data_IF_211003785208
#
_entry.id   IF_211003785208
#
_cell.length_a   1.000
_cell.length_b   1.000
_cell.length_c   1.000
_cell.angle_alpha   90.00
_cell.angle_beta   90.00
_cell.angle_gamma   90.00
#
_symmetry.space_group_name_H-M   'P 1'
#
loop_
_entity.id
_entity.type
_entity.pdbx_description
1 polymer ?
#
# COMPACT_ATOMS: atom_id res chain seq x y z
N UNK A 1 -35.06 5.25 -12.59
CA UNK A 1 -33.46 5.01 -12.24
C UNK A 1 -32.60 5.93 -11.36
N UNK A 2 -32.69 5.82 -9.69
CA UNK A 2 -31.64 6.84 -9.31
C UNK A 2 -30.08 7.04 -9.15
N UNK A 3 -29.68 7.99 -9.51
CA UNK A 3 -28.14 7.95 -10.17
C UNK A 3 -27.52 7.21 -9.03
N UNK A 4 -27.73 6.80 -8.13
CA UNK A 4 -26.99 6.18 -6.76
C UNK A 4 -26.74 4.71 -7.37
N UNK A 5 -27.46 4.45 -8.32
CA UNK A 5 -27.38 3.05 -8.81
C UNK A 5 -26.71 2.75 -9.55
N UNK A 6 -26.46 3.53 -10.63
CA UNK A 6 -25.65 3.73 -11.42
C UNK A 6 -23.98 3.73 -10.99
N UNK A 7 -24.15 4.98 -10.08
CA UNK A 7 -22.84 5.14 -9.23
C UNK A 7 -22.05 3.68 -8.62
N UNK A 8 -23.05 3.14 -7.96
CA UNK A 8 -22.83 1.89 -7.29
C UNK A 8 -22.70 0.51 -8.12
N UNK A 9 -23.30 0.68 -9.36
CA UNK A 9 -23.01 -0.48 -9.92
C UNK A 9 -21.83 -0.18 -11.04
N UNK A 10 -21.01 0.96 -11.30
CA UNK A 10 -20.13 1.36 -12.05
C UNK A 10 -19.07 1.01 -11.00
N UNK A 11 -19.07 1.31 -10.12
CA UNK A 11 -18.11 0.98 -8.69
C UNK A 11 -17.38 -0.45 -8.29
N UNK A 12 -18.86 -1.04 -8.25
CA UNK A 12 -18.75 -2.63 -8.30
C UNK A 12 -18.22 -3.48 -9.47
N UNK A 13 -18.80 -2.71 -10.80
CA UNK A 13 -17.87 -2.78 -11.56
C UNK A 13 -16.64 -3.06 -11.92
N UNK A 14 -16.16 -2.08 -11.80
CA UNK A 14 -14.95 -1.96 -11.60
C UNK A 14 -13.84 -2.27 -10.45
N UNK A 15 -14.19 -2.83 -8.94
CA UNK A 15 -13.45 -3.78 -8.06
C UNK A 15 -13.67 -5.07 -8.48
N UNK A 16 -14.81 -5.65 -9.25
CA UNK A 16 -14.83 -6.80 -10.00
C UNK A 16 -14.24 -6.75 -10.91
N UNK A 17 -13.37 -6.26 -11.76
CA UNK A 17 -12.75 -6.07 -12.50
C UNK A 17 -10.96 -6.25 -11.99
N UNK A 18 -10.96 -5.93 -11.17
CA UNK A 18 -9.03 -5.13 -10.40
C UNK A 18 -9.20 -6.91 -9.83
N UNK A 19 -9.99 -7.32 -8.95
CA UNK A 19 -10.41 -8.61 -8.21
C UNK A 19 -10.28 -9.84 -9.07
N UNK A 20 -11.05 -9.90 -10.56
CA UNK A 20 -10.59 -10.65 -10.98
C UNK A 20 -9.79 -11.25 -11.89
N UNK A 21 -8.69 -9.98 -12.02
CA UNK A 21 -7.44 -10.24 -12.74
C UNK A 21 -6.53 -10.67 -11.45
N UNK A 22 -6.79 -9.85 -10.32
CA UNK A 22 -5.85 -10.52 -9.50
C UNK A 22 -5.63 -11.93 -9.07
N UNK A 23 -7.12 -12.26 -8.96
CA UNK A 23 -7.50 -13.94 -9.04
C UNK A 23 -7.01 -14.90 -10.37
N UNK A 24 -6.68 -14.08 -10.80
CA UNK A 24 -6.09 -14.96 -12.69
C UNK A 24 -7.64 -14.97 -13.49
N UNK A 25 -8.18 -14.64 -13.06
CA UNK A 25 -9.59 -15.21 -14.15
C UNK A 25 -9.85 -13.46 -15.24
N UNK A 26 -9.91 -14.61 -16.48
CA UNK A 26 -10.06 -13.33 -17.11
C UNK A 26 -11.68 -12.84 -17.59
N UNK A 27 -11.73 -11.93 -17.75
CA UNK A 27 -13.26 -11.17 -18.30
C UNK A 27 -12.88 -10.83 -19.60
N UNK A 28 -12.02 -10.33 -19.87
CA UNK A 28 -12.26 -9.96 -21.26
C UNK A 28 -10.92 -10.85 -22.06
N UNK A 29 -10.73 -11.07 -23.24
CA UNK A 29 -10.24 -11.92 -24.07
C UNK A 29 -8.67 -11.42 -24.43
N UNK A 30 -8.37 -10.54 -23.12
CA UNK A 30 -7.05 -9.57 -23.97
C UNK A 30 -5.91 -10.43 -22.42
N UNK A 31 -4.77 -11.29 -23.32
CA UNK A 31 -3.93 -11.77 -22.18
C UNK A 31 -2.49 -10.33 -21.20
N UNK A 32 -3.44 -10.25 -20.87
CA UNK A 32 -2.50 -9.23 -19.70
C UNK A 32 -1.90 -9.68 -18.75
N UNK A 33 -0.97 -10.62 -18.67
CA UNK A 33 -0.74 -11.72 -17.36
C UNK A 33 0.31 -9.72 -16.82
N UNK A 34 -0.95 -9.08 -15.81
CA UNK A 34 0.21 -7.84 -15.25
C UNK A 34 1.00 -8.14 -14.39
N UNK A 35 1.81 -9.01 -13.73
CA UNK A 35 2.62 -9.41 -13.16
C UNK A 35 3.53 -10.62 -13.72
N UNK A 36 4.03 -10.11 -14.99
CA UNK A 36 5.00 -10.57 -16.09
C UNK A 36 6.22 -10.22 -15.38
N UNK A 37 7.14 -11.77 -15.65
CA UNK A 37 9.05 -11.66 -15.02
C UNK A 37 9.67 -9.91 -15.06
N UNK A 38 8.80 -9.18 -16.49
CA UNK A 38 9.84 -8.06 -16.86
C UNK A 38 9.37 -7.25 -16.00
N UNK A 39 8.02 -7.12 -15.44
CA UNK A 39 7.19 -6.34 -14.62
C UNK A 39 7.90 -6.65 -13.15
N UNK A 40 7.93 -7.39 -13.08
CA UNK A 40 8.35 -8.07 -11.38
C UNK A 40 9.46 -7.00 -11.19
N UNK A 41 10.17 -7.91 -12.13
CA UNK A 41 12.25 -7.49 -12.18
C UNK A 41 11.89 -5.94 -11.95
N UNK A 42 11.58 -4.88 -12.73
CA UNK A 42 11.39 -3.67 -12.90
C UNK A 42 11.39 -3.05 -12.10
N UNK A 43 9.76 -3.76 -11.08
CA UNK A 43 9.41 -3.36 -9.46
C UNK A 43 10.64 -4.12 -8.55
N UNK A 44 10.59 -4.88 -8.59
CA UNK A 44 12.76 -4.68 -7.44
C UNK A 44 13.70 -3.80 -7.60
N UNK A 45 13.82 -3.26 -8.75
CA UNK A 45 14.43 -2.46 -9.55
C UNK A 45 13.91 -1.05 -8.72
N UNK A 46 12.85 -1.20 -8.75
CA UNK A 46 12.33 0.99 -7.90
C UNK A 46 11.74 0.13 -6.16
N UNK A 47 12.04 -0.84 -6.11
CA UNK A 47 11.75 -1.06 -4.85
C UNK A 47 13.25 -1.32 -4.11
N UNK A 48 14.64 -1.37 -4.76
CA UNK A 48 15.80 -1.59 -4.17
C UNK A 48 17.01 -0.87 -3.22
N UNK A 49 16.32 0.78 -3.45
CA UNK A 49 16.70 1.53 -2.72
C UNK A 49 15.81 1.94 -1.41
N UNK A 50 14.71 1.67 -1.12
CA UNK A 50 13.73 1.54 -0.02
C UNK A 50 14.25 0.34 1.12
N UNK A 51 14.70 -0.43 0.02
CA UNK A 51 15.25 -1.73 1.08
C UNK A 51 16.80 -2.05 1.35
N UNK A 52 17.41 -0.73 0.90
CA UNK A 52 18.81 -0.70 0.82
C UNK A 52 19.75 -1.97 0.40
N UNK A 53 18.73 -2.84 -0.27
CA UNK A 53 19.07 -4.31 -0.26
C UNK A 53 19.78 -3.63 -1.93
N UNK A 54 20.88 -4.74 -2.88
CA UNK A 54 21.55 -4.84 -3.87
C UNK A 54 20.17 -5.34 -4.79
N UNK A 55 20.34 -5.22 -6.16
CA UNK A 55 19.92 -5.76 -7.12
C UNK A 55 19.98 -7.80 -6.92
N UNK A 56 21.35 -8.14 -7.00
CA UNK A 56 21.40 -9.26 -6.81
C UNK A 56 20.45 -10.29 -5.67
N UNK A 57 20.41 -9.68 -4.49
CA UNK A 57 19.73 -9.86 -3.43
C UNK A 57 18.00 -10.06 -3.79
N UNK A 58 17.59 -9.01 -4.27
CA UNK A 58 16.23 -8.88 -4.57
C UNK A 58 15.38 -9.82 -5.87
N UNK A 59 16.97 -10.57 -6.70
CA UNK A 59 16.53 -10.96 -8.43
C UNK A 59 16.03 -12.43 -7.65
N UNK A 60 16.54 -13.06 -6.16
CA UNK A 60 16.55 -14.18 -5.64
C UNK A 60 14.71 -13.71 -5.17
N UNK A 61 14.62 -12.58 -5.02
CA UNK A 61 12.99 -12.58 -4.14
C UNK A 61 12.06 -12.80 -5.58
N UNK A 62 12.33 -12.54 -6.77
CA UNK A 62 11.79 -12.78 -7.95
C UNK A 62 10.55 -13.81 -7.67
N UNK A 63 10.73 -15.08 -7.94
CA UNK A 63 9.81 -16.01 -7.88
C UNK A 63 8.56 -15.66 -6.70
N UNK A 64 9.16 -15.25 -5.43
CA UNK A 64 7.56 -14.76 -4.22
C UNK A 64 7.49 -13.09 -4.06
N UNK A 65 7.40 -12.45 -5.66
CA UNK A 65 6.45 -11.04 -5.66
C UNK A 65 5.76 -11.34 -7.01
N UNK A 66 4.57 -9.96 -6.52
CA UNK A 66 3.66 -10.53 -7.49
C UNK A 66 3.47 -8.86 -8.03
N UNK A 67 3.45 -8.02 -8.65
CA UNK A 67 2.58 -6.67 -9.12
C UNK A 67 1.44 -6.68 -9.01
N UNK A 68 0.49 -6.09 -8.56
CA UNK A 68 -1.03 -6.19 -8.62
C UNK A 68 -1.13 -4.88 -8.39
N UNK A 69 -2.40 -4.81 -9.00
CA UNK A 69 -3.29 -3.11 -9.16
C UNK A 69 -4.34 -3.70 -8.26
N UNK A 70 -4.77 -2.04 -7.72
CA UNK A 70 -6.00 -1.90 -6.90
C UNK A 70 -6.68 -0.78 -7.64
N UNK A 71 -8.16 -0.87 -7.75
CA UNK A 71 -8.72 0.44 -8.32
C UNK A 71 -9.47 1.58 -7.05
N UNK A 72 -9.50 2.37 -7.50
CA UNK A 72 -10.11 3.57 -6.50
C UNK A 72 -10.84 3.25 -5.47
N UNK A 73 -10.56 3.60 -4.27
CA UNK A 73 -11.57 3.14 -3.04
C UNK A 73 -11.50 1.97 -2.77
N UNK A 74 -10.91 1.01 -3.75
CA UNK A 74 -10.61 -1.00 -3.28
C UNK A 74 -9.89 -0.67 -1.78
N UNK A 75 -10.27 -1.75 -0.80
CA UNK A 75 -9.36 -2.00 0.46
C UNK A 75 -8.48 -3.15 -0.17
N UNK A 76 -7.13 -2.33 0.55
CA UNK A 76 -6.29 -3.24 -0.05
C UNK A 76 -5.51 -4.18 1.61
N UNK A 77 -6.00 -3.83 2.39
CA UNK A 77 -5.77 -4.48 4.25
C UNK A 77 -6.86 -3.89 4.64
N UNK A 78 -7.54 -4.75 5.61
CA UNK A 78 -8.53 -4.82 6.52
C UNK A 78 -7.89 -4.69 8.48
N UNK A 79 -8.49 -3.81 8.60
CA UNK A 79 -8.41 -3.49 10.44
C UNK A 79 -8.84 -5.51 11.19
N UNK A 80 -7.72 -5.92 11.72
CA UNK A 80 -7.99 -7.03 12.53
C UNK A 80 -7.63 -8.13 11.42
N UNK A 81 -7.36 -7.70 10.37
CA UNK A 81 -6.97 -9.15 9.67
C UNK A 81 -4.95 -9.20 10.09
N UNK A 82 -4.08 -10.67 9.89
CA UNK A 82 -2.91 -10.82 9.55
C UNK A 82 -2.50 -10.63 7.93
N UNK A 83 -1.90 -10.14 7.70
CA UNK A 83 -1.59 -9.97 6.01
C UNK A 83 -0.54 -11.06 5.95
N UNK A 84 -0.37 -11.97 4.71
CA UNK A 84 0.88 -12.55 4.44
C UNK A 84 1.38 -12.16 3.59
N UNK A 85 1.40 -11.02 2.98
CA UNK A 85 2.37 -9.94 2.27
C UNK A 85 2.87 -8.96 2.65
N UNK A 86 3.75 -8.26 2.66
CA UNK A 86 4.63 -6.69 2.64
C UNK A 86 4.04 -6.22 1.08
N UNK A 87 3.60 -5.07 1.04
CA UNK A 87 2.94 -4.39 -0.09
C UNK A 87 3.98 -3.02 -0.37
N UNK A 88 4.65 -2.47 -1.39
CA UNK A 88 5.54 -2.00 -1.50
C UNK A 88 4.90 -1.17 -2.55
N UNK A 89 4.53 0.59 -2.58
CA UNK A 89 3.73 1.26 -3.52
C UNK A 89 4.72 1.59 -4.78
N UNK A 90 4.67 1.03 -5.64
CA UNK A 90 4.92 1.66 -6.82
C UNK A 90 4.75 2.89 -7.70
N UNK A 91 3.28 3.16 -7.30
CA UNK A 91 2.37 3.96 -8.27
C UNK A 91 1.31 4.08 -7.48
N UNK A 92 0.53 5.45 -7.11
CA UNK A 92 -0.56 5.96 -6.59
C UNK A 92 -0.76 6.01 -5.47
N UNK A 93 -1.53 6.11 -4.73
CA UNK A 93 -1.72 6.70 -3.14
C UNK A 93 -2.71 5.38 -2.21
N UNK A 94 -2.18 5.79 -1.15
CA UNK A 94 -3.13 4.72 0.23
C UNK A 94 -3.70 5.43 0.97
N UNK A 95 -4.69 5.72 1.22
CA UNK A 95 -5.50 6.16 2.90
C UNK A 95 -5.24 5.00 3.72
N UNK A 96 -4.71 5.28 4.58
CA UNK A 96 -4.84 4.69 5.88
C UNK A 96 -5.97 4.94 6.81
N UNK A 97 -6.72 4.45 7.54
CA UNK A 97 -7.49 4.57 8.34
C UNK A 97 -8.09 4.32 9.51
N UNK A 98 -7.90 4.42 10.57
CA UNK A 98 -8.21 3.81 12.01
C UNK A 98 -9.76 3.72 12.38
N UNK A 99 -10.20 2.57 12.96
CA UNK A 99 -11.89 2.84 14.24
C UNK A 99 -11.64 4.06 15.27
N UNK A 100 -11.80 5.41 15.25
CA UNK A 100 -11.45 6.09 16.30
C UNK A 100 -12.84 5.09 17.32
N UNK A 101 -12.50 6.15 18.78
CA UNK A 101 -13.42 5.48 20.03
C UNK A 101 -14.90 4.97 19.51
N UNK A 102 -15.27 5.87 18.83
CA UNK A 102 -16.67 6.34 18.37
C UNK A 102 -17.07 5.37 17.54
N UNK A 103 -16.77 4.66 16.74
CA UNK A 103 -16.60 3.64 15.66
C UNK A 103 -16.77 4.74 14.68
N UNK A 104 -15.92 5.82 14.54
CA UNK A 104 -15.54 6.64 13.03
C UNK A 104 -14.66 6.38 12.79
N UNK A 105 -14.55 6.49 11.14
CA UNK A 105 -13.12 6.09 10.41
C UNK A 105 -12.48 7.48 10.47
N UNK A 106 -11.18 7.07 11.23
CA UNK A 106 -9.99 8.93 11.08
C UNK A 106 -9.41 8.31 10.16
N UNK A 107 -8.72 8.93 8.83
CA UNK A 107 -7.35 8.94 8.41
C UNK A 107 -6.77 9.30 9.09
N UNK A 108 -5.65 8.26 9.34
CA UNK A 108 -4.34 8.81 10.02
C UNK A 108 -3.44 9.35 9.03
N UNK A 109 -2.72 8.98 7.70
CA UNK A 109 -2.26 9.36 6.70
C UNK A 109 -2.32 9.03 5.14
N UNK A 110 -2.00 9.61 4.33
CA UNK A 110 -1.96 9.27 3.26
C UNK A 110 -0.26 8.66 2.85
N UNK A 111 -0.52 7.61 1.84
CA UNK A 111 0.95 6.70 1.65
C UNK A 111 1.17 6.72 0.37
N UNK A 112 2.27 6.90 -0.09
CA UNK A 112 2.54 7.41 -1.55
C UNK A 112 4.03 6.42 -2.14
N UNK A 113 4.04 6.36 -3.54
CA UNK A 113 5.57 5.57 -3.88
C UNK A 113 6.39 5.53 -2.65
N UNK A 114 6.93 4.84 -3.14
CA UNK A 114 8.05 4.33 -2.07
C UNK A 114 7.90 4.13 -0.96
N UNK A 115 6.60 4.04 -0.16
CA UNK A 115 6.06 4.14 0.76
C UNK A 115 5.62 2.32 1.26
N UNK A 116 5.01 1.58 2.21
CA UNK A 116 4.69 -0.12 2.16
C UNK A 116 3.73 0.22 3.24
N UNK A 117 2.67 -1.23 3.33
CA UNK A 117 1.58 -1.28 3.96
C UNK A 117 1.96 -2.95 4.04
N UNK A 118 1.62 -3.75 5.58
CA UNK A 118 1.49 -5.08 5.24
C UNK A 118 2.57 -5.24 6.48
N UNK A 119 2.99 -4.68 7.07
CA UNK A 119 4.62 -4.50 7.75
C UNK A 119 4.33 -5.17 8.71
N UNK A 120 2.81 -5.65 9.62
CA UNK A 120 2.56 -6.65 10.42
C UNK A 120 2.49 -7.98 10.01
N UNK A 121 3.13 -8.31 9.12
CA UNK A 121 3.74 -9.99 8.29
C UNK A 121 4.36 -10.18 8.84
N UNK A 122 5.24 -9.61 9.28
CA UNK A 122 6.43 -9.93 9.77
C UNK A 122 6.52 -10.68 11.01
N UNK A 123 5.57 -9.66 12.22
CA UNK A 123 5.45 -10.29 13.48
C UNK A 123 4.43 -11.32 13.73
N UNK A 124 3.53 -11.06 12.58
CA UNK A 124 2.51 -11.88 12.26
C UNK A 124 1.40 -11.26 13.03
N UNK A 125 1.30 -10.20 13.62
CA UNK A 125 0.30 -9.25 14.06
C UNK A 125 -0.87 -8.70 12.69
N UNK A 126 -2.14 -9.04 13.96
CA UNK A 126 -3.27 -8.23 13.03
C UNK A 126 -3.29 -6.84 13.01
N UNK A 127 -3.34 -6.00 11.85
CA UNK A 127 -3.18 -4.72 11.46
C UNK A 127 -4.08 -4.27 12.50
N UNK A 128 -4.04 -2.93 12.65
CA UNK A 128 -5.04 -1.77 13.31
C UNK A 128 -5.33 -1.01 12.67
N UNK A 129 -5.20 -0.57 11.64
CA UNK A 129 -6.08 0.44 10.36
C UNK A 129 -6.22 -0.44 9.18
N UNK A 130 -7.29 -0.06 8.05
CA UNK A 130 -7.91 -0.43 7.36
C UNK A 130 -6.61 0.03 5.91
N UNK A 131 -6.54 0.14 4.83
CA UNK A 131 -5.66 0.64 3.99
C UNK A 131 -6.52 0.50 2.62
N UNK A 132 -7.13 2.09 1.91
CA UNK A 132 -8.00 1.92 0.50
C UNK A 132 -7.13 2.72 -0.05
N UNK A 133 -7.30 1.99 -1.36
CA UNK A 133 -6.92 2.93 -2.60
C UNK A 133 -7.50 4.61 -2.96
N UNK A 134 -6.54 5.26 -3.09
CA UNK A 134 -6.83 6.71 -4.16
C UNK A 134 -6.98 7.02 -5.39
N UNK A 135 -7.42 7.34 -6.01
CA UNK A 135 -7.15 6.36 -7.49
C UNK A 135 -6.69 5.03 -7.99
N UNK A 136 -5.85 4.77 -8.71
CA UNK A 136 -5.14 3.41 -9.57
C UNK A 136 -4.17 3.36 -8.67
N UNK A 137 -4.03 2.06 -7.79
CA UNK A 137 -2.65 2.04 -7.06
C UNK A 137 -1.83 0.87 -7.60
N UNK A 138 -0.88 0.70 -7.60
CA UNK A 138 0.08 -0.42 -8.02
C UNK A 138 1.41 -0.94 -7.05
N UNK A 139 0.97 -2.02 -6.78
CA UNK A 139 1.62 -2.36 -5.25
C UNK A 139 2.64 -3.38 -6.24
N UNK A 140 4.11 -3.63 -5.80
CA UNK A 140 4.91 -5.12 -5.60
C UNK A 140 4.16 -5.74 -4.24
N UNK A 141 3.91 -6.62 -3.94
CA UNK A 141 3.36 -7.61 -3.15
C UNK A 141 4.86 -8.16 -2.86
N UNK A 142 5.44 -8.66 -1.38
CA UNK A 142 6.37 -10.16 -1.46
C UNK A 142 5.58 -10.77 -0.02
N UNK A 143 5.95 -12.03 -0.82
CA UNK A 143 5.56 -13.14 0.84
C UNK A 143 6.35 -12.44 2.17
N UNK A 144 5.62 -13.04 2.56
CA UNK A 144 6.46 -12.67 4.17
C UNK A 144 7.73 -13.99 4.56
N UNK A 145 7.52 -15.24 4.12
CA UNK A 145 8.45 -16.21 4.16
C UNK A 145 9.90 -15.99 3.21
N UNK A 146 9.73 -15.03 2.02
CA UNK A 146 10.91 -14.54 1.50
C UNK A 146 11.30 -13.49 1.81
N UNK A 147 10.47 -12.59 2.22
CA UNK A 147 11.04 -11.20 3.18
C UNK A 147 11.61 -11.62 4.30
N UNK A 148 11.19 -12.57 5.02
CA UNK A 148 12.14 -13.01 6.22
C UNK A 148 13.11 -13.28 5.68
N UNK A 149 13.58 -14.70 5.22
CA UNK A 149 14.88 -14.88 4.57
C UNK A 149 15.43 -13.36 4.35
N UNK A 150 15.07 -13.01 3.56
CA UNK A 150 15.92 -11.30 2.76
C UNK A 150 16.27 -10.88 4.58
N UNK A 151 15.40 -10.74 5.07
CA UNK A 151 15.84 -9.65 6.63
C UNK A 151 17.00 -10.38 7.57
N UNK A 152 16.97 -12.25 7.31
CA UNK A 152 17.76 -12.61 7.96
C UNK A 152 19.31 -12.73 6.85
N UNK A 153 19.46 -12.57 5.91
CA UNK A 153 20.46 -11.97 5.63
C UNK A 153 21.19 -10.94 5.94
N UNK A 154 20.39 -9.96 5.65
CA UNK A 154 20.77 -8.12 5.77
C UNK A 154 19.78 -7.97 7.75
N UNK A 155 20.54 -7.97 8.53
CA UNK A 155 20.26 -7.79 10.08
C UNK A 155 19.67 -6.07 9.86
N UNK A 156 20.80 -4.96 9.45
CA UNK A 156 20.55 -4.01 9.29
C UNK A 156 19.17 -3.57 8.29
N UNK A 157 19.03 -4.14 7.72
CA UNK A 157 17.18 -3.92 6.80
C UNK A 157 16.44 -4.04 7.94
N UNK A 158 16.28 -4.74 8.89
CA UNK A 158 15.45 -5.03 9.83
C UNK A 158 15.41 -3.77 10.70
N UNK A 159 16.47 -3.19 11.01
CA UNK A 159 16.42 -1.55 11.93
C UNK A 159 15.67 -0.72 10.96
N UNK A 160 15.88 -0.65 10.21
CA UNK A 160 15.14 0.39 9.00
C UNK A 160 13.79 -0.20 9.02
N UNK A 161 13.25 -1.03 9.06
CA UNK A 161 11.82 -1.23 9.21
C UNK A 161 11.45 -1.47 10.37
N UNK A 162 11.73 -1.55 11.29
CA UNK A 162 11.57 -1.80 12.56
C UNK A 162 11.09 -0.19 13.22
N UNK A 163 11.82 0.95 13.05
CA UNK A 163 11.39 2.17 13.02
C UNK A 163 10.70 2.76 12.42
N UNK A 164 10.28 1.99 11.36
CA UNK A 164 8.92 2.59 9.96
C UNK A 164 7.81 1.99 10.66
N UNK A 165 7.89 1.08 11.13
CA UNK A 165 6.67 -0.18 11.69
C UNK A 165 6.35 0.69 13.03
N UNK A 166 6.79 1.24 14.04
CA UNK A 166 7.32 1.86 15.22
C UNK A 166 6.60 3.32 15.32
N UNK A 167 6.96 4.36 14.03
CA UNK A 167 6.72 5.67 14.26
C UNK A 167 5.02 5.44 13.43
N UNK A 168 4.90 4.03 12.58
CA UNK A 168 2.98 3.99 11.78
C UNK A 168 2.24 3.82 13.11
N UNK A 169 2.83 2.89 14.07
CA UNK A 169 2.02 2.55 15.30
C UNK A 169 1.60 3.64 16.51
N UNK A 170 2.36 4.21 16.17
CA UNK A 170 2.38 5.62 17.12
C UNK A 170 1.37 6.51 16.49
N UNK A 171 1.38 6.99 15.56
CA UNK A 171 0.49 7.66 14.55
C UNK A 171 -0.60 7.43 14.35
N UNK A 172 -0.95 5.83 14.41
CA UNK A 172 -2.56 5.04 14.27
C UNK A 172 -2.80 5.24 15.70
N UNK A 173 -2.07 4.97 16.98
CA UNK A 173 -2.61 4.98 18.38
C UNK A 173 -2.72 6.64 18.52
N UNK A 174 -1.95 7.73 18.34
CA UNK A 174 -2.30 8.77 18.45
C UNK A 174 -4.14 9.22 17.70
N UNK A 175 -4.05 9.14 16.74
CA UNK A 175 -5.43 9.04 15.57
C UNK A 175 -6.71 8.36 15.93
N UNK A 176 -6.32 7.14 16.84
CA UNK A 176 -7.69 6.37 17.78
C UNK A 176 -7.58 7.31 19.10
N UNK A 177 -6.87 7.76 19.54
CA UNK A 177 -7.13 8.12 21.13
C UNK A 177 -7.64 9.31 20.88
N UNK A 178 -7.86 10.19 19.53
CA UNK A 178 -8.55 11.28 19.32
C UNK A 178 -7.33 12.75 19.70
N UNK A 179 -6.07 11.92 20.11
CA UNK A 179 -4.98 13.47 19.88
C UNK A 179 -4.35 13.97 18.97
N UNK A 180 -4.89 13.25 17.27
CA UNK A 180 -4.45 13.71 16.31
C UNK A 180 -5.00 15.27 15.96
N UNK A 181 -4.08 16.12 16.53
CA UNK A 181 -3.64 17.40 15.76
C UNK A 181 -3.87 17.82 14.46
N UNK A 182 -4.25 18.68 13.84
CA UNK A 182 -4.54 18.86 12.21
C UNK A 182 -2.81 18.85 11.75
N UNK A 183 -2.78 18.29 10.81
CA UNK A 183 -1.75 17.93 9.61
C UNK A 183 -1.53 19.36 9.51
N UNK A 184 -0.33 20.01 9.22
CA UNK A 184 -0.03 21.72 8.79
C UNK A 184 -0.62 21.32 7.21
N UNK A 185 -1.29 22.11 6.91
CA UNK A 185 -1.93 22.75 5.85
C UNK A 185 -0.27 23.08 4.88
N UNK A 186 -0.30 22.56 3.88
CA UNK A 186 0.38 22.74 2.90
C UNK A 186 0.61 24.13 2.63
N UNK A 187 2.02 24.81 2.58
CA UNK A 187 2.08 26.67 2.45
C UNK A 187 1.66 26.31 0.89
N UNK A 188 1.05 27.51 0.84
CA UNK A 188 0.55 27.79 -0.56
C UNK A 188 1.65 29.04 -0.49
N UNK A 189 2.77 28.75 -1.41
CA UNK A 189 3.46 29.43 -1.89
C UNK A 189 2.85 31.07 -3.14
N UNK A 190 1.92 31.84 -2.71
CA UNK A 190 1.79 32.56 -3.30
C UNK A 190 3.07 33.31 -3.62
N UNK A 191 3.47 33.57 -4.88
CA UNK A 191 4.25 34.17 -5.58
C UNK A 191 3.67 35.30 -5.79
N UNK A 192 3.66 36.52 -4.99
CA UNK A 192 3.42 37.93 -5.07
C UNK A 192 4.20 38.42 -6.70
N UNK A 193 4.11 38.92 -7.67
CA UNK A 193 3.77 39.50 -8.66
C UNK A 193 3.75 41.25 -8.31
N UNK A 194 5.08 41.91 -8.56
CA UNK A 194 4.86 42.73 -8.11
C UNK A 194 5.93 43.62 -9.41
N UNK A 195 4.95 44.43 -10.33
CA UNK A 195 5.96 45.59 -11.25
C UNK A 195 6.73 46.46 -10.57
N UNK A 196 7.72 46.58 -11.35
CA UNK A 196 7.77 47.73 -12.30
C UNK A 196 9.18 47.54 -13.09
#
# INVERSE_FOLDING_TARGET
>A
MPADDVVAQSTFQRWLWYAARRAGLRLDSIDDDFSTVDRRTKALRQVAPMLRASISDLEELLPSVRVTRYGDGEVMQRSGETPSVMSFLLKGRVRLVVSGPDGARVPVSTLYEGDFIGQTALTREPVTGSAHAVGEVTVLEVERDALERLLFSKPELLQDLSQAIDQRRERARAAASGEATALPAAVSAESAETSH
#
